data_IF_528145813256
#
_entry.id   IF_528145813256
#
_cell.length_a   1.000
_cell.length_b   1.000
_cell.length_c   1.000
_cell.angle_alpha   90.00
_cell.angle_beta   90.00
_cell.angle_gamma   90.00
#
_symmetry.space_group_name_H-M   'P 1'
#
loop_
_entity.id
_entity.type
_entity.pdbx_description
1 polymer ?
#
# COMPACT_ATOMS: atom_id res chain seq x y z
N UNK A 1 -2.83 -6.68 -6.26
CA UNK A 1 -1.39 -7.27 -6.56
C UNK A 1 -0.74 -6.43 -7.63
N UNK A 2 0.38 -5.51 -7.03
CA UNK A 2 0.77 -4.92 -7.78
C UNK A 2 2.36 -5.18 -8.49
N UNK A 3 2.92 -5.01 -9.39
CA UNK A 3 3.48 -5.45 -10.42
C UNK A 3 5.46 -4.95 -9.66
N UNK A 4 6.34 -5.18 -10.23
CA UNK A 4 7.42 -4.69 -10.00
C UNK A 4 7.99 -3.37 -9.90
N UNK A 5 7.52 -3.17 -11.59
CA UNK A 5 7.72 -1.61 -11.61
C UNK A 5 6.71 -0.52 -10.66
N UNK A 6 5.41 -1.13 -10.71
CA UNK A 6 3.87 -0.55 -9.79
C UNK A 6 4.76 -0.23 -8.39
N UNK A 7 5.67 -1.31 -7.86
CA UNK A 7 5.99 -1.52 -6.35
C UNK A 7 7.38 -0.22 -6.24
N UNK A 8 8.62 -0.49 -7.23
CA UNK A 8 9.21 0.50 -7.72
C UNK A 8 8.74 1.92 -7.94
N UNK A 9 7.72 1.56 -8.18
CA UNK A 9 6.89 3.47 -8.86
C UNK A 9 6.20 4.11 -7.13
N UNK A 10 5.80 3.22 -6.56
CA UNK A 10 5.39 3.35 -5.51
C UNK A 10 6.16 4.16 -3.98
N UNK A 11 7.33 3.06 -4.24
CA UNK A 11 8.50 3.33 -3.05
C UNK A 11 9.28 4.44 -3.69
N UNK A 12 9.16 5.02 -4.90
CA UNK A 12 10.13 6.24 -5.19
C UNK A 12 9.36 7.06 -4.82
N UNK A 13 7.82 7.38 -4.90
CA UNK A 13 6.90 8.10 -4.12
C UNK A 13 7.16 8.54 -3.24
N UNK A 14 7.29 7.50 -1.91
CA UNK A 14 7.23 7.42 -0.42
C UNK A 14 8.39 8.31 -0.04
N UNK A 15 10.05 7.67 -0.63
CA UNK A 15 10.80 8.13 -0.82
C UNK A 15 10.77 9.57 -0.74
N UNK A 16 10.67 9.98 -1.84
CA UNK A 16 10.27 11.48 -2.22
C UNK A 16 9.72 12.23 -1.24
N UNK A 17 8.24 11.60 -0.92
CA UNK A 17 7.16 12.59 0.03
C UNK A 17 8.33 12.75 1.95
N UNK A 18 9.10 11.15 1.85
CA UNK A 18 9.65 11.41 3.12
C UNK A 18 11.07 11.83 3.34
N UNK A 19 11.62 12.27 2.53
CA UNK A 19 12.64 13.43 1.87
C UNK A 19 12.41 15.00 2.21
N UNK A 20 10.63 15.16 2.81
CA UNK A 20 9.98 16.36 2.09
C UNK A 20 9.97 17.03 1.11
N UNK A 21 10.32 16.12 -0.74
CA UNK A 21 10.08 16.73 -1.48
C UNK A 21 9.14 16.84 -2.38
N UNK A 22 8.67 17.47 -3.50
CA UNK A 22 7.54 17.30 -3.89
C UNK A 22 7.83 16.13 -4.99
N UNK A 23 7.21 15.21 -4.85
CA UNK A 23 6.68 13.85 -5.60
C UNK A 23 5.96 14.22 -7.25
N UNK A 24 6.84 14.65 -8.32
CA UNK A 24 6.58 15.00 -9.12
C UNK A 24 6.43 14.27 -10.32
N UNK A 25 6.24 14.13 -11.65
CA UNK A 25 6.08 12.61 -12.28
C UNK A 25 7.87 12.74 -13.31
N UNK A 26 8.49 13.97 -13.22
CA UNK A 26 9.54 14.31 -13.65
C UNK A 26 10.81 13.56 -12.77
N UNK A 27 10.57 13.82 -11.62
CA UNK A 27 11.33 13.11 -10.52
C UNK A 27 11.12 11.57 -10.19
N UNK A 28 9.80 11.22 -10.48
CA UNK A 28 9.58 9.62 -10.16
C UNK A 28 10.12 9.19 -11.08
N UNK A 29 9.97 9.63 -12.29
CA UNK A 29 10.59 9.07 -13.56
C UNK A 29 12.31 9.40 -13.62
N UNK A 30 12.57 10.10 -13.11
CA UNK A 30 14.48 9.91 -13.13
C UNK A 30 14.83 8.97 -11.93
N UNK A 31 13.99 8.88 -10.60
CA UNK A 31 14.24 8.22 -9.65
C UNK A 31 13.87 6.35 -9.91
N UNK A 32 12.96 6.17 -10.94
CA UNK A 32 12.89 5.01 -11.39
C UNK A 32 13.28 4.20 -13.11
N UNK A 33 13.87 4.87 -13.63
CA UNK A 33 14.68 4.83 -14.59
C UNK A 33 13.30 5.01 -16.03
N UNK A 34 12.20 6.16 -15.80
CA UNK A 34 11.16 6.35 -16.74
C UNK A 34 11.42 7.72 -16.91
N UNK A 35 10.70 7.36 -18.82
CA UNK A 35 10.53 8.77 -19.23
C UNK A 35 8.83 9.55 -18.19
N UNK A 36 8.78 11.24 -18.54
CA UNK A 36 7.62 11.34 -17.27
C UNK A 36 6.38 10.69 -17.97
N UNK A 37 6.34 10.42 -19.43
CA UNK A 37 5.32 9.67 -19.60
C UNK A 37 4.79 8.67 -19.03
N UNK A 38 6.16 7.34 -19.47
CA UNK A 38 5.95 6.18 -18.99
C UNK A 38 6.04 6.24 -17.10
N UNK A 39 6.40 7.45 -16.49
CA UNK A 39 5.82 7.49 -14.68
C UNK A 39 4.51 7.60 -14.70
N UNK A 40 4.05 8.68 -15.36
CA UNK A 40 2.45 9.25 -15.60
C UNK A 40 1.88 7.86 -15.36
N UNK A 41 1.71 7.26 -16.53
CA UNK A 41 1.17 5.70 -16.48
C UNK A 41 1.26 4.81 -15.65
N UNK A 42 2.02 4.58 -14.67
CA UNK A 42 2.64 4.07 -13.35
C UNK A 42 1.93 4.55 -12.06
N UNK A 43 1.88 6.07 -12.20
CA UNK A 43 1.18 6.33 -11.23
C UNK A 43 -0.37 6.62 -11.39
N UNK A 44 -0.25 6.56 -12.54
CA UNK A 44 -2.15 6.24 -13.13
C UNK A 44 -2.52 4.92 -12.66
N UNK A 45 -1.98 4.02 -12.88
CA UNK A 45 -2.23 2.68 -12.83
C UNK A 45 -2.55 2.26 -11.16
N UNK A 46 -1.63 2.86 -10.06
CA UNK A 46 -1.22 3.37 -8.65
C UNK A 46 -3.15 3.81 -8.13
N UNK A 47 -2.90 4.87 -8.97
CA UNK A 47 -4.32 5.74 -8.49
C UNK A 47 -5.95 5.11 -8.94
N UNK A 48 -5.76 4.25 -10.03
CA UNK A 48 -6.71 3.47 -10.24
C UNK A 48 -7.17 2.43 -9.27
N UNK A 49 -5.63 1.73 -8.62
CA UNK A 49 -5.95 0.54 -7.48
C UNK A 49 -5.78 1.34 -5.97
N UNK A 50 -6.16 2.75 -6.07
CA UNK A 50 -5.90 3.27 -4.81
C UNK A 50 -4.69 3.44 -3.90
N UNK A 51 -4.00 3.35 -4.37
CA UNK A 51 -2.80 3.15 -3.65
C UNK A 51 -1.84 4.76 -3.54
N UNK A 52 -2.25 5.37 -4.70
CA UNK A 52 -1.99 7.15 -4.59
C UNK A 52 -3.42 7.76 -4.88
N UNK A 53 -3.45 9.08 -4.40
CA UNK A 53 -4.28 10.35 -5.35
C UNK A 53 -3.76 10.95 -6.22
N UNK A 54 -4.16 11.21 -7.32
CA UNK A 54 -3.75 12.48 -7.86
C UNK A 54 -4.46 13.30 -7.98
N UNK A 55 -4.08 14.84 -7.13
CA UNK A 55 -4.75 16.08 -7.27
C UNK A 55 -4.34 16.61 -8.27
N UNK A 56 -5.74 16.97 -9.42
CA UNK A 56 -5.42 17.94 -10.51
C UNK A 56 -5.70 19.32 -10.06
N UNK A 57 -5.13 20.51 -11.22
CA UNK A 57 -5.86 21.17 -11.57
C UNK A 57 -7.34 21.33 -12.62
N UNK A 58 -8.10 22.57 -12.22
CA UNK A 58 -9.44 22.84 -12.90
C UNK A 58 -9.21 22.49 -14.52
N UNK A 59 -7.70 22.80 -15.15
CA UNK A 59 -7.42 22.56 -16.39
C UNK A 59 -6.88 21.09 -16.81
N UNK A 60 -6.50 19.93 -15.49
CA UNK A 60 -6.87 18.98 -15.96
C UNK A 60 -5.19 18.27 -15.63
N UNK A 61 -4.26 19.46 -15.60
CA UNK A 61 -2.74 18.74 -14.71
C UNK A 61 -2.85 18.19 -13.54
N UNK A 62 -1.64 17.56 -13.41
CA UNK A 62 -1.70 16.95 -12.46
C UNK A 62 -0.83 17.96 -11.19
N UNK A 63 -1.31 18.56 -10.02
CA UNK A 63 -0.93 19.42 -8.82
C UNK A 63 0.11 18.29 -8.17
N UNK A 64 -0.43 17.56 -7.41
CA UNK A 64 0.09 16.52 -6.26
C UNK A 64 -0.19 15.22 -6.82
N UNK A 65 0.93 14.38 -6.17
CA UNK A 65 0.89 12.69 -5.91
C UNK A 65 0.94 12.82 -4.70
N UNK A 66 -0.20 11.99 -4.09
CA UNK A 66 -0.24 11.90 -2.69
C UNK A 66 -0.31 10.21 -2.39
N UNK A 67 0.59 10.06 -1.62
CA UNK A 67 0.15 8.39 -1.08
C UNK A 67 -0.85 8.02 0.03
N UNK A 68 -2.06 7.13 -0.70
CA UNK A 68 -2.67 7.07 0.25
C UNK A 68 -2.58 5.60 1.42
N UNK A 69 -2.35 5.88 2.60
CA UNK A 69 -2.05 4.56 3.35
C UNK A 69 -3.10 4.24 3.94
N UNK A 70 -3.25 3.25 3.56
CA UNK A 70 -4.81 2.57 4.01
C UNK A 70 -4.62 2.05 5.72
N UNK A 71 -5.18 2.72 6.34
CA UNK A 71 -5.27 2.58 7.78
C UNK A 71 -4.88 1.11 8.21
N UNK A 72 -3.87 0.51 8.45
CA UNK A 72 -3.51 -0.97 9.27
C UNK A 72 -4.71 -1.11 10.15
N UNK A 73 -5.61 -1.53 10.18
CA UNK A 73 -6.39 -2.58 11.19
C UNK A 73 -5.67 -3.37 11.65
N UNK A 74 -5.28 -3.34 13.37
CA UNK A 74 -4.71 -3.61 14.33
C UNK A 74 -5.90 -4.76 14.97
N UNK A 75 -5.85 -6.34 14.85
CA UNK A 75 -6.93 -6.84 15.54
C UNK A 75 -5.98 -7.35 16.79
N UNK A 76 -6.88 -6.77 18.03
CA UNK A 76 -6.24 -7.10 19.55
C UNK A 76 -7.31 -8.03 19.94
N UNK A 77 -6.99 -9.16 20.82
CA UNK A 77 -7.18 -9.81 21.78
C UNK A 77 -7.14 -9.05 22.96
N UNK A 78 -8.23 -9.67 24.14
CA UNK A 78 -8.37 -9.38 25.68
C UNK A 78 -7.50 -10.27 26.55
N UNK A 79 -6.64 -10.06 26.75
CA UNK A 79 -6.42 -11.30 27.30
C UNK A 79 -6.47 -11.30 29.02
N UNK A 80 -7.48 -12.01 29.19
CA UNK A 80 -7.91 -11.75 30.78
C UNK A 80 -7.17 -12.14 31.97
N UNK A 81 -5.78 -13.00 31.68
CA UNK A 81 -4.81 -13.32 32.73
C UNK A 81 -3.80 -11.89 33.37
N UNK A 82 -3.71 -11.29 31.95
CA UNK A 82 -2.83 -10.04 32.61
C UNK A 82 -3.82 -8.59 31.94
N UNK A 83 -4.96 -9.34 31.85
CA UNK A 83 -5.86 -7.73 31.51
C UNK A 83 -5.10 -6.96 30.78
N UNK A 84 -4.61 -6.89 29.77
CA UNK A 84 -4.19 -6.48 28.90
C UNK A 84 -4.31 -6.50 27.56
N UNK A 85 -4.69 -5.67 26.29
CA UNK A 85 -5.03 -6.08 25.17
C UNK A 85 -3.46 -6.27 24.36
N UNK A 86 -3.71 -7.18 23.75
CA UNK A 86 -2.53 -8.26 23.00
C UNK A 86 -2.74 -7.95 21.78
N UNK A 87 -1.24 -8.01 20.68
CA UNK A 87 -1.82 -8.03 19.27
C UNK A 87 -1.92 -9.46 19.07
N UNK A 88 -2.92 -10.12 18.02
CA UNK A 88 -3.13 -11.20 17.44
C UNK A 88 -2.39 -10.91 16.40
N UNK A 89 -1.05 -11.93 16.46
CA UNK A 89 -0.25 -12.14 15.29
C UNK A 89 -1.07 -13.03 14.30
N UNK A 90 -1.23 -11.97 13.45
CA UNK A 90 -1.22 -13.08 11.69
C UNK A 90 -0.58 -14.11 11.61
N UNK A 91 -1.03 -15.61 12.52
CA UNK A 91 -0.01 -16.54 12.19
C UNK A 91 -1.25 -16.51 10.46
N UNK A 92 -0.01 -17.07 9.62
CA UNK A 92 -0.46 -17.43 8.03
C UNK A 92 -1.53 -17.68 7.77
N UNK A 93 -2.23 -17.09 7.23
CA UNK A 93 -3.54 -18.04 6.48
C UNK A 93 -2.93 -19.55 6.51
N UNK A 94 -3.90 -20.50 7.22
CA UNK A 94 -4.62 -22.16 7.14
C UNK A 94 -5.33 -21.80 5.82
N UNK A 95 -5.53 -22.42 4.80
CA UNK A 95 -6.66 -22.33 4.01
C UNK A 95 -7.21 -23.35 4.73
N UNK A 96 -8.72 -23.79 4.72
CA UNK A 96 -9.81 -24.45 5.13
C UNK A 96 -9.11 -25.64 4.20
N UNK A 97 -10.17 -26.65 5.43
CA UNK A 97 -10.98 -27.66 5.15
C UNK A 97 -9.89 -29.18 4.73
N UNK A 98 -10.38 -29.88 6.26
CA UNK A 98 -10.19 -31.25 5.81
C UNK A 98 -9.76 -32.39 6.72
N UNK A 99 -10.39 -32.41 7.59
CA UNK A 99 -10.32 -34.19 8.12
C UNK A 99 -11.12 -34.47 9.29
N UNK A 100 -11.82 -35.50 9.29
CA UNK A 100 -12.77 -35.99 10.24
C UNK A 100 -12.54 -37.03 11.70
N UNK A 101 -13.37 -37.25 12.31
CA UNK A 101 -13.09 -37.68 13.40
C UNK A 101 -12.98 -37.48 14.75
N UNK A 102 -13.42 -37.19 15.64
CA UNK A 102 -14.59 -39.00 16.07
C UNK A 102 -14.27 -38.84 18.01
N UNK A 103 -15.34 -39.36 18.89
CA UNK A 103 -15.31 -39.89 19.84
C UNK A 103 -15.86 -38.51 20.89
N UNK A 104 -17.06 -37.74 21.43
CA UNK A 104 -16.84 -38.00 22.91
C UNK A 104 -17.09 -39.92 23.87
N UNK A 105 -16.31 -39.64 24.79
CA UNK A 105 -16.05 -40.63 25.39
C UNK A 105 -15.99 -39.87 27.09
#
# INVERSE_FOLDING_TARGET
MLTKRQKQCLEAIEVLQSDGERATLARIGKRIGASKGGAFWLVRKLAERGHVRLDRYPSGHVRSIVVIRQPRCVVLRFDDESKTLVPLSPKATARSAGAGCGLCA
#
